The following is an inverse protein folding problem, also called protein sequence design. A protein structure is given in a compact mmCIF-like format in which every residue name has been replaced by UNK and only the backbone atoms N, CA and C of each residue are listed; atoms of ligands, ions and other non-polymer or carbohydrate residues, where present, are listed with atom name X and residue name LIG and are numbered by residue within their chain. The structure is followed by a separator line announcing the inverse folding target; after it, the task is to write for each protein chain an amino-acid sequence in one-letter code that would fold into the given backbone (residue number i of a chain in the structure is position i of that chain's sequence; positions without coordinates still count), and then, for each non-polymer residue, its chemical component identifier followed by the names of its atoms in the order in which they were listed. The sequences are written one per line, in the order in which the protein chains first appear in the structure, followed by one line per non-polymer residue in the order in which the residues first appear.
data_IF_369149627726
#
_entry.id   IF_369149627726
#
_cell.length_a   1.000
_cell.length_b   1.000
_cell.length_c   1.000
_cell.angle_alpha   90.00
_cell.angle_beta   90.00
_cell.angle_gamma   90.00
#
_symmetry.space_group_name_H-M   'P 1'
#
loop_
_entity.id
_entity.type
_entity.pdbx_description
1 polymer ?
#
# COMPACT_ATOMS: atom_id res chain seq x y z
N UNK A 1 -14.93 -0.62 -8.16
CA UNK A 1 -13.82 0.48 -8.87
C UNK A 1 -12.73 0.85 -7.70
N UNK A 2 -13.45 0.60 -6.40
CA UNK A 2 -11.81 0.88 -5.38
C UNK A 2 -10.96 -0.20 -5.61
N UNK A 3 -10.71 -1.37 -5.86
CA UNK A 3 -9.56 -2.02 -5.51
C UNK A 3 -8.83 -2.11 -7.53
N UNK A 4 -9.56 -1.44 -8.13
CA UNK A 4 -9.13 -0.56 -9.76
C UNK A 4 -8.42 0.33 -9.38
N UNK A 5 -9.00 1.42 -8.66
CA UNK A 5 -8.54 2.83 -8.60
C UNK A 5 -6.80 2.45 -7.54
N UNK A 6 -6.68 1.69 -6.56
CA UNK A 6 -5.79 1.27 -6.18
C UNK A 6 -4.82 0.38 -7.02
N UNK A 7 -5.17 -0.98 -7.81
CA UNK A 7 -4.55 -1.21 -8.50
C UNK A 7 -3.34 -0.42 -9.56
N UNK A 8 -4.34 0.16 -9.95
CA UNK A 8 -3.97 1.41 -11.29
C UNK A 8 -2.44 2.37 -10.56
N UNK A 9 -3.21 2.38 -9.64
CA UNK A 9 -1.74 3.55 -8.69
C UNK A 9 -0.64 2.84 -8.35
N UNK A 10 -0.92 1.62 -8.00
CA UNK A 10 0.38 0.68 -7.74
C UNK A 10 1.14 0.10 -8.93
N UNK A 11 0.28 0.13 -10.26
CA UNK A 11 1.05 -0.33 -11.31
C UNK A 11 2.06 1.15 -12.22
N UNK A 12 0.96 2.48 -12.13
CA UNK A 12 1.91 3.64 -12.81
C UNK A 12 2.97 3.68 -11.79
N UNK A 13 3.07 3.22 -10.26
CA UNK A 13 4.41 3.78 -9.51
C UNK A 13 5.33 2.22 -10.12
N UNK A 14 5.03 1.20 -10.05
CA UNK A 14 5.90 0.32 -10.06
C UNK A 14 6.24 0.62 -11.64
N UNK A 15 5.61 0.44 -12.71
CA UNK A 15 5.91 0.92 -14.27
C UNK A 15 7.36 2.11 -14.19
N UNK A 16 6.52 3.53 -13.43
CA UNK A 16 7.52 4.30 -13.47
C UNK A 16 8.71 3.85 -13.07
N UNK A 17 8.90 3.21 -12.26
CA UNK A 17 10.23 2.83 -11.56
C UNK A 17 11.11 1.85 -11.99
N UNK A 18 10.02 0.94 -12.47
CA UNK A 18 10.91 -0.09 -13.66
C UNK A 18 11.47 0.68 -14.85
N UNK A 19 10.92 1.66 -15.53
CA UNK A 19 11.56 2.18 -16.45
C UNK A 19 13.13 3.18 -16.26
N UNK A 20 12.37 3.78 -15.25
CA UNK A 20 13.26 4.57 -14.53
C UNK A 20 14.79 3.60 -14.32
N UNK A 21 15.06 3.14 -14.16
CA UNK A 21 15.94 1.77 -13.53
C UNK A 21 16.53 1.10 -14.66
N UNK A 22 15.46 0.97 -16.04
CA UNK A 22 16.06 0.37 -17.34
C UNK A 22 15.44 -0.69 -17.48
N UNK A 23 14.56 -1.18 -16.29
CA UNK A 23 14.20 -2.69 -16.21
C UNK A 23 13.58 -3.36 -18.30
N UNK A 24 14.13 -4.42 -17.98
CA UNK A 24 13.55 -5.48 -19.37
C UNK A 24 12.21 -5.75 -18.92
N UNK A 25 12.48 -6.72 -17.79
CA UNK A 25 11.55 -7.15 -17.61
C UNK A 25 11.51 -6.98 -15.58
N UNK A 26 9.99 -6.60 -15.04
CA UNK A 26 10.04 -7.00 -13.68
C UNK A 26 9.67 -8.48 -12.83
N UNK A 27 10.49 -8.58 -12.22
CA UNK A 27 9.95 -10.13 -12.07
C UNK A 27 8.93 -10.36 -10.75
N UNK A 28 9.68 -9.19 -9.79
CA UNK A 28 8.54 -9.08 -8.44
C UNK A 28 7.92 -7.91 -7.95
N UNK A 29 6.93 -7.84 -7.44
CA UNK A 29 6.64 -6.44 -7.03
C UNK A 29 5.82 -6.32 -5.77
N UNK A 30 6.75 -6.19 -4.79
CA UNK A 30 6.00 -6.43 -3.09
C UNK A 30 5.58 -4.63 -2.80
N UNK A 31 4.68 -5.25 -1.78
CA UNK A 31 3.37 -4.22 -1.40
C UNK A 31 3.41 -5.01 0.18
N UNK A 32 2.98 -3.36 0.46
CA UNK A 32 2.47 -4.16 2.02
C UNK A 32 1.07 -3.43 2.08
N UNK A 33 0.49 -4.02 2.19
CA UNK A 33 -1.37 -3.74 3.03
C UNK A 33 -1.33 -3.64 4.22
N UNK A 34 -2.13 -2.79 4.40
CA UNK A 34 -2.50 -2.64 5.90
C UNK A 34 -4.23 -2.70 6.06
N UNK A 35 -4.44 -4.03 7.02
CA UNK A 35 -5.26 -4.25 7.46
C UNK A 35 -6.64 -3.56 7.47
N UNK A 36 -6.44 -2.48 7.80
CA UNK A 36 -7.44 -0.93 8.06
C UNK A 36 -7.46 -0.06 6.54
N UNK A 37 -7.19 -0.95 5.24
CA UNK A 37 -6.93 0.07 3.99
C UNK A 37 -7.92 -0.45 3.54
N UNK A 38 -8.98 -1.79 3.44
CA UNK A 38 -10.16 -2.07 3.17
C UNK A 38 -10.12 -2.87 2.07
N UNK A 39 -8.88 -2.88 1.17
CA UNK A 39 -8.21 -3.65 0.14
C UNK A 39 -8.54 -4.98 -0.03
N UNK A 40 -9.28 -5.60 -1.03
CA UNK A 40 -9.02 -7.05 -1.01
C UNK A 40 -7.91 -7.64 -2.00
N UNK A 41 -7.26 -8.33 -1.50
CA UNK A 41 -5.61 -8.86 -1.90
C UNK A 41 -6.13 -9.20 -2.83
N UNK A 42 -7.35 -10.52 -3.29
CA UNK A 42 -7.04 -11.08 -4.89
C UNK A 42 -8.03 -10.36 -5.68
N UNK A 43 -8.86 -9.21 -5.76
CA UNK A 43 -9.14 -8.62 -6.24
C UNK A 43 -8.33 -6.97 -7.05
N UNK A 44 -7.04 -6.83 -6.17
CA UNK A 44 -5.84 -6.23 -6.43
C UNK A 44 -5.15 -6.75 -7.41
N UNK A 45 -4.81 -8.17 -6.76
CA UNK A 45 -4.16 -9.36 -7.71
C UNK A 45 -4.89 -9.12 -9.51
N UNK A 46 -5.83 -9.68 -9.31
CA UNK A 46 -6.34 -9.40 -10.49
C UNK A 46 -6.51 -8.13 -11.00
N UNK A 47 -6.55 -6.90 -10.90
CA UNK A 47 -6.59 -6.13 -11.62
C UNK A 47 -5.24 -5.50 -12.08
N UNK A 48 -4.05 -5.75 -10.59
CA UNK A 48 -2.54 -5.92 -11.18
C UNK A 48 -2.16 -6.53 -12.45
N UNK A 49 -2.56 -7.56 -12.52
CA UNK A 49 -2.51 -8.62 -13.51
C UNK A 49 -2.89 -7.90 -14.69
N UNK A 50 -4.03 -7.47 -15.06
CA UNK A 50 -5.26 -7.08 -16.20
C UNK A 50 -4.33 -6.08 -16.57
N UNK A 51 -4.16 -4.78 -15.41
CA UNK A 51 -3.19 -3.64 -16.58
C UNK A 51 -1.97 -4.07 -16.60
N UNK A 52 -1.01 -5.44 -15.97
CA UNK A 52 0.12 -5.36 -16.37
C UNK A 52 0.33 -5.87 -17.57
N UNK A 53 -0.53 -6.69 -18.65
CA UNK A 53 -0.69 -6.95 -20.02
C UNK A 53 0.10 -6.15 -20.82
N UNK A 54 0.78 -6.43 -21.53
CA UNK A 54 1.45 -5.70 -22.39
C UNK A 54 2.46 -4.86 -22.01
N UNK A 55 2.96 -4.83 -20.92
CA UNK A 55 3.89 -4.03 -20.28
C UNK A 55 5.51 -4.71 -19.88
N UNK A 56 6.46 -4.02 -19.35
CA UNK A 56 7.52 -4.87 -18.99
C UNK A 56 6.76 -5.40 -16.99
N UNK A 57 6.03 -4.62 -16.53
CA UNK A 57 5.35 -5.42 -15.37
C UNK A 57 4.65 -6.92 -15.76
N UNK A 58 4.05 -8.04 -17.47
CA UNK A 58 3.56 -8.21 -17.60
C UNK A 58 4.37 -9.91 -16.76
N UNK A 59 3.80 -10.57 -16.30
CA UNK A 59 3.93 -11.98 -15.78
C UNK A 59 4.90 -11.65 -14.30
N UNK A 60 5.06 -10.71 -13.81
CA UNK A 60 5.60 -10.11 -12.36
C UNK A 60 4.77 -10.71 -10.98
N UNK A 61 5.40 -11.10 -10.16
CA UNK A 61 4.78 -12.11 -8.95
C UNK A 61 3.97 -10.58 -8.24
N UNK A 62 3.09 -10.57 -7.64
CA UNK A 62 2.89 -9.65 -7.03
C UNK A 62 2.80 -9.90 -5.33
N UNK A 63 4.08 -9.84 -4.62
CA UNK A 63 3.82 -10.35 -2.89
C UNK A 63 3.33 -9.13 -2.17
N UNK A 64 2.46 -9.86 -1.84
CA UNK A 64 1.69 -9.34 -0.78
C UNK A 64 1.88 -9.10 0.58
N UNK A 65 2.92 -8.31 1.37
CA UNK A 65 2.45 -8.66 2.91
C UNK A 65 1.68 -8.11 3.82
N UNK A 66 1.06 -8.56 4.83
CA UNK A 66 -0.25 -7.43 5.51
C UNK A 66 0.57 -6.67 7.00
N UNK A 67 0.14 -5.59 6.95
CA UNK A 67 0.15 -4.83 8.06
C UNK A 67 -0.71 -4.47 8.96
N UNK A 68 -0.68 -4.91 10.34
CA UNK A 68 -1.32 -4.80 11.52
C UNK A 68 -1.80 -3.84 11.93
N UNK A 69 -3.08 -3.63 12.37
CA UNK A 69 -3.78 -2.07 11.95
C UNK A 69 -3.22 -1.65 13.56
N UNK A 70 -3.12 -0.49 13.94
CA UNK A 70 -2.94 0.28 14.62
C UNK A 70 -3.44 1.30 15.50
N UNK A 71 -4.52 1.37 16.67
CA UNK A 71 -4.83 2.89 17.07
C UNK A 71 -4.20 3.18 18.00
N UNK A 72 -4.17 5.08 18.38
CA UNK A 72 -4.03 5.54 19.08
C UNK A 72 -5.38 6.61 19.91
N UNK A 73 -5.42 6.55 21.42
CA UNK A 73 -6.12 7.02 21.83
C UNK A 73 -5.19 8.69 22.33
N UNK A 74 -5.81 9.92 21.68
CA UNK A 74 -5.54 10.99 22.72
C UNK A 74 -5.89 11.06 24.10
N UNK A 75 -7.21 10.90 24.67
CA UNK A 75 -7.65 10.88 26.09
C UNK A 75 -6.57 9.93 26.91
N UNK A 76 -6.81 8.93 27.02
CA UNK A 76 -6.00 8.08 27.65
C UNK A 76 -4.66 7.51 27.56
N UNK A 77 -3.99 8.03 26.65
CA UNK A 77 -2.69 7.90 25.57
C UNK A 77 -2.43 6.11 25.08
N UNK A 78 -3.55 5.21 25.14
CA UNK A 78 -3.89 3.95 24.36
C UNK A 78 -3.25 3.65 23.62
N UNK A 79 -2.41 2.96 22.97
CA UNK A 79 -1.68 3.07 21.66
C UNK A 79 -1.12 1.55 21.42
N UNK A 80 -2.31 0.24 20.27
CA UNK A 80 -2.54 -0.80 20.02
C UNK A 80 -3.17 -1.47 18.91
N UNK A 81 -3.90 -2.65 18.93
CA UNK A 81 -4.36 -3.02 17.86
C UNK A 81 -5.88 -2.54 18.41
N UNK A 82 -6.82 -2.71 16.91
CA UNK A 82 -8.36 -2.53 17.74
C UNK A 82 -8.91 -3.55 17.96
N UNK A 83 -9.57 -3.60 18.61
CA UNK A 83 -10.19 -4.33 19.26
C UNK A 83 -12.03 -4.28 18.60
N UNK A 84 -11.84 -5.21 17.28
CA UNK A 84 -12.92 -5.58 16.42
C UNK A 84 -13.73 -6.49 16.93
N UNK A 85 -14.91 -5.67 18.49
CA UNK A 85 -15.71 -6.74 18.75
C UNK A 85 -17.07 -6.74 17.71
N UNK A 86 -17.83 -7.92 17.35
CA UNK A 86 -18.73 -8.21 16.68
C UNK A 86 -19.56 -7.89 17.02
N UNK A 87 -20.09 -6.84 17.35
CA UNK A 87 -21.49 -5.72 17.80
C UNK A 87 -21.90 -5.56 16.88
N UNK A 88 -23.43 -6.03 17.18
CA UNK A 88 -24.62 -5.63 15.89
C UNK A 88 -24.86 -4.48 16.51
N UNK A 89 -24.73 -3.62 17.04
CA UNK A 89 -24.52 -2.15 16.80
C UNK A 89 -23.73 -1.41 15.95
N UNK A 90 -22.56 -1.82 15.12
CA UNK A 90 -21.81 -1.60 14.22
C UNK A 90 -22.90 -1.60 13.35
N UNK A 91 -23.83 -1.98 13.25
CA UNK A 91 -24.45 -2.00 11.92
C UNK A 91 -26.20 -1.19 11.53
N UNK A 92 -26.23 -0.73 12.83
CA UNK A 92 -27.17 -0.13 13.43
C UNK A 92 -26.63 1.54 13.25
N UNK A 93 -25.25 1.78 13.94
CA UNK A 93 -24.73 3.30 13.90
C UNK A 93 -23.58 3.53 13.08
N UNK A 94 -23.16 4.65 12.84
CA UNK A 94 -22.13 5.29 12.58
C UNK A 94 -20.87 4.63 13.06
N UNK A 95 -19.95 3.94 11.88
CA UNK A 95 -18.66 3.16 13.14
C UNK A 95 -18.26 4.12 13.65
N UNK A 96 -17.75 4.47 14.83
CA UNK A 96 -16.76 5.15 15.37
C UNK A 96 -15.76 4.31 15.90
N UNK A 97 -14.52 4.37 15.91
CA UNK A 97 -13.21 4.24 16.38
C UNK A 97 -13.20 4.26 17.74
N UNK A 98 -13.34 3.72 18.69
CA UNK A 98 -13.42 3.74 19.76
C UNK A 98 -11.94 3.22 20.22
N UNK A 99 -11.69 3.75 21.42
CA UNK A 99 -10.35 3.47 22.40
C UNK A 99 -11.12 1.76 23.38
N UNK A 100 -10.58 1.28 23.21
CA UNK A 100 -10.57 -0.48 23.65
C UNK A 100 -10.74 0.09 25.38
N UNK A 101 -9.95 0.93 25.69
CA UNK A 101 -9.30 1.33 27.58
C UNK A 101 -10.54 2.16 27.79
N UNK A 102 -10.92 3.28 27.09
CA UNK A 102 -11.87 4.38 27.71
C UNK A 102 -12.80 5.13 27.06
N UNK A 103 -13.03 4.42 26.02
CA UNK A 103 -14.00 4.61 24.81
C UNK A 103 -13.77 5.65 24.13
N UNK A 104 -13.14 6.66 24.04
CA UNK A 104 -13.18 7.79 23.63
C UNK A 104 -12.61 7.22 22.28
N UNK A 105 -12.59 8.82 21.31
CA UNK A 105 -12.46 8.40 19.78
C UNK A 105 -11.26 8.00 19.65
N UNK A 106 -10.97 7.28 18.76
CA UNK A 106 -9.40 6.71 18.87
C UNK A 106 -8.86 7.27 17.55
N UNK A 107 -7.76 7.52 16.73
CA UNK A 107 -6.90 7.31 15.31
C UNK A 107 -6.29 6.29 15.12
N UNK A 108 -6.44 6.08 13.57
CA UNK A 108 -5.26 4.97 13.35
C UNK A 108 -4.29 5.44 12.65
N UNK A 109 -3.06 4.69 13.28
CA UNK A 109 -1.98 5.27 13.07
C UNK A 109 -0.88 3.91 12.30
N UNK A 110 -1.26 2.84 11.76
CA UNK A 110 -0.82 2.79 11.06
C UNK A 110 -2.48 1.09 10.39
N UNK A 111 -1.43 0.60 9.33
CA UNK A 111 -2.29 -0.40 9.03
C UNK A 111 -3.55 0.25 8.28
N UNK A 112 -3.69 1.49 7.69
CA UNK A 112 -4.74 1.88 6.18
C UNK A 112 -4.37 2.43 5.20
N UNK A 113 -3.07 1.87 4.89
CA UNK A 113 -2.18 2.32 4.04
C UNK A 113 -2.12 1.01 3.16
N UNK A 114 -1.30 1.60 1.50
CA UNK A 114 -1.09 0.63 0.30
C UNK A 114 0.01 0.98 0.18
N UNK A 115 1.25 0.15 0.08
CA UNK A 115 2.48 0.72 0.15
C UNK A 115 3.59 -0.06 -0.73
N UNK A 116 3.65 0.45 -2.08
CA UNK A 116 4.84 -0.34 -3.03
C UNK A 116 6.61 -0.50 -2.09
N UNK A 117 6.78 -1.52 -1.65
CA UNK A 117 7.59 -1.63 -0.86
C UNK A 117 9.40 -1.82 -0.99
N UNK A 118 9.52 -3.04 -2.47
CA UNK A 118 10.16 -3.08 -3.72
C UNK A 118 9.45 -3.30 -4.98
N UNK A 119 10.47 -3.61 -5.76
CA UNK A 119 10.59 -4.25 -7.20
C UNK A 119 12.14 -4.43 -7.53
N UNK A 120 11.79 -6.03 -8.07
CA UNK A 120 12.73 -6.54 -8.31
C UNK A 120 12.40 -6.63 -10.31
N UNK A 121 13.77 -6.40 -10.36
CA UNK A 121 14.35 -6.01 -12.43
C UNK A 121 15.41 -6.83 -12.92
N UNK A 122 14.67 -7.20 -13.89
CA UNK A 122 15.91 -8.07 -14.81
C UNK A 122 16.55 -6.70 -15.92
N UNK A 123 17.86 -6.16 -16.17
CA UNK A 123 18.36 -5.69 -16.96
C UNK A 123 18.62 -6.61 -18.04
N UNK A 124 18.78 -5.65 -19.39
CA UNK A 124 19.67 -6.41 -20.44
C UNK A 124 21.07 -6.10 -20.39
N UNK A 125 21.84 -6.91 -20.80
CA UNK A 125 23.46 -6.86 -20.39
C UNK A 125 24.11 -5.58 -21.05
N UNK A 126 23.16 -5.20 -22.27
CA UNK A 126 23.55 -3.38 -22.80
C UNK A 126 23.24 -2.71 -22.10
N UNK A 127 22.26 -2.70 -20.77
CA UNK A 127 21.75 -1.45 -20.01
C UNK A 127 22.24 -1.82 -18.41
N UNK A 128 23.49 -2.81 -18.12
CA UNK A 128 24.13 -2.78 -17.25
C UNK A 128 25.58 -1.82 -16.93
N UNK A 129 26.03 -1.00 -17.45
CA UNK A 129 26.91 0.37 -17.79
C UNK A 129 26.35 1.19 -16.67
N UNK A 130 24.89 1.70 -16.91
CA UNK A 130 24.08 2.77 -16.46
C UNK A 130 23.80 2.73 -14.91
N UNK A 131 24.51 3.22 -14.41
CA UNK A 131 23.98 3.76 -12.56
C UNK A 131 23.22 4.36 -12.81
N UNK A 132 22.11 4.10 -12.49
CA UNK A 132 20.74 5.36 -11.94
C UNK A 132 21.08 5.59 -10.83
N UNK A 133 21.60 6.83 -10.98
CA UNK A 133 21.23 7.54 -9.70
C UNK A 133 20.49 7.99 -8.64
N UNK A 134 20.63 7.88 -7.08
CA UNK A 134 19.55 7.65 -6.09
C UNK A 134 18.25 8.65 -6.80
N UNK A 135 16.67 8.36 -6.07
CA UNK A 135 16.03 9.20 -6.37
C UNK A 135 15.94 10.30 -5.68
N UNK A 136 15.87 11.49 -6.96
CA UNK A 136 15.85 13.01 -6.45
C UNK A 136 14.56 12.81 -5.25
N UNK A 137 14.78 13.15 -3.73
CA UNK A 137 14.03 13.45 -3.53
C UNK A 137 13.10 14.29 -3.86
N UNK A 138 11.73 14.47 -4.00
CA UNK A 138 10.09 14.58 -4.53
C UNK A 138 10.26 16.10 -3.65
N UNK A 139 9.92 17.31 -3.75
CA UNK A 139 9.73 18.32 -3.19
C UNK A 139 8.84 18.21 -1.99
N UNK A 140 9.44 18.44 -0.60
CA UNK A 140 8.52 18.32 0.82
C UNK A 140 7.43 19.36 0.78
N UNK A 141 6.24 18.67 0.21
CA UNK A 141 4.78 19.83 -0.08
C UNK A 141 5.04 20.12 1.94
N UNK A 142 5.81 20.64 2.63
CA UNK A 142 5.12 21.39 4.09
C UNK A 142 4.94 22.77 3.45
N UNK A 143 3.13 22.43 3.12
CA UNK A 143 2.57 23.56 2.83
C UNK A 143 2.04 24.06 4.79
N UNK A 144 2.04 25.24 4.94
CA UNK A 144 2.13 25.58 5.82
C UNK A 144 0.53 25.64 6.58
N UNK A 145 -0.28 25.85 8.25
CA UNK A 145 -1.40 26.08 8.83
C UNK A 145 -2.23 26.38 7.84
#
# INVERSE_FOLDING_TARGET
MHEYSVAKRLFDLALKAALQYGAERVLEVRVVIGELSLVRHEQLAFWFKELSRGTVLEGAELAIEAEPGEIACPACGYRGPISLADDPAYHLALPTLRCPECGARARVVRGRDCVLKSIRIEKSEKNRGARAGPPKAGPSASGPL
#
